data_IF_040232245642
#
_entry.id   IF_040232245642
#
_cell.length_a   1.000
_cell.length_b   1.000
_cell.length_c   1.000
_cell.angle_alpha   90.00
_cell.angle_beta   90.00
_cell.angle_gamma   90.00
#
_symmetry.space_group_name_H-M   'P 1'
#
loop_
_entity.id
_entity.type
_entity.pdbx_description
1 polymer ?
#
# COMPACT_ATOMS: atom_id res chain seq x y z
N UNK A 1 -21.07 26.66 -37.76
CA UNK A 1 -20.15 26.44 -36.85
C UNK A 1 -20.67 24.94 -36.21
N UNK A 2 -20.00 23.84 -36.53
CA UNK A 2 -20.03 22.97 -35.76
C UNK A 2 -18.98 22.90 -34.66
N UNK A 3 -19.91 22.71 -33.76
CA UNK A 3 -19.14 22.35 -32.20
C UNK A 3 -18.32 21.23 -31.88
N UNK A 4 -17.75 21.04 -32.20
CA UNK A 4 -16.89 19.83 -31.53
C UNK A 4 -16.55 19.62 -30.35
N UNK A 5 -17.85 18.63 -29.62
CA UNK A 5 -17.95 18.11 -28.39
C UNK A 5 -16.81 17.32 -28.66
N UNK A 6 -15.27 18.09 -28.21
CA UNK A 6 -14.35 17.20 -27.73
C UNK A 6 -14.77 16.29 -26.43
N UNK A 7 -14.93 14.72 -27.14
CA UNK A 7 -15.25 13.70 -26.01
C UNK A 7 -13.68 13.69 -25.17
N UNK A 8 -14.12 14.54 -23.80
CA UNK A 8 -12.70 14.12 -22.57
C UNK A 8 -12.77 12.63 -22.83
N UNK A 9 -11.69 12.16 -23.11
CA UNK A 9 -11.66 10.50 -23.27
C UNK A 9 -11.84 10.32 -21.65
N UNK A 10 -12.88 9.43 -21.10
CA UNK A 10 -12.56 8.44 -20.03
C UNK A 10 -10.62 8.60 -19.68
N UNK A 11 -9.88 9.49 -18.77
CA UNK A 11 -9.04 8.86 -18.48
C UNK A 11 -8.66 7.69 -17.56
N UNK A 12 -8.36 6.99 -17.72
CA UNK A 12 -7.96 5.66 -16.66
C UNK A 12 -7.46 6.45 -15.21
N UNK A 13 -8.40 5.85 -14.40
CA UNK A 13 -8.01 6.37 -13.05
C UNK A 13 -6.33 5.23 -12.82
N UNK A 14 -5.54 6.43 -12.65
CA UNK A 14 -4.29 5.71 -11.84
C UNK A 14 -4.40 4.91 -10.86
N UNK A 15 -3.83 3.80 -10.82
CA UNK A 15 -4.12 2.53 -9.66
C UNK A 15 -3.44 3.89 -8.53
N UNK A 16 -4.40 3.81 -7.79
CA UNK A 16 -3.37 4.55 -6.16
C UNK A 16 -3.41 2.98 -5.44
N UNK A 17 -2.48 2.92 -4.15
CA UNK A 17 -2.35 2.38 -3.55
C UNK A 17 -2.12 2.71 -2.74
N UNK A 18 -2.18 2.45 -0.73
CA UNK A 18 -1.89 2.87 0.22
C UNK A 18 -0.76 1.73 1.12
N UNK A 19 0.52 2.12 1.21
CA UNK A 19 1.76 1.79 1.63
C UNK A 19 1.46 2.14 3.17
N UNK A 20 1.94 1.02 4.27
CA UNK A 20 1.86 1.92 5.19
C UNK A 20 3.71 1.25 5.73
N UNK A 21 4.00 1.93 6.30
CA UNK A 21 5.64 1.58 7.13
C UNK A 21 5.87 1.68 8.37
N UNK A 22 6.39 1.34 9.13
CA UNK A 22 7.35 1.84 9.98
C UNK A 22 8.66 2.27 10.35
N UNK A 23 8.85 3.45 10.42
CA UNK A 23 10.36 4.23 10.44
C UNK A 23 11.11 3.93 11.41
N UNK A 24 12.35 3.66 11.02
CA UNK A 24 12.93 2.77 12.39
C UNK A 24 14.26 4.40 12.41
N UNK A 25 14.90 4.46 10.88
CA UNK A 25 16.05 5.64 10.88
C UNK A 25 15.64 6.59 9.78
N UNK A 26 15.51 7.90 10.12
CA UNK A 26 14.89 9.36 8.92
C UNK A 26 15.63 9.24 7.58
N UNK A 27 16.89 8.04 6.98
CA UNK A 27 17.25 7.66 6.18
C UNK A 27 16.04 6.74 5.35
N UNK A 28 15.39 5.76 6.08
CA UNK A 28 14.84 4.66 5.42
C UNK A 28 13.68 5.31 4.27
N UNK A 29 12.66 6.45 4.94
CA UNK A 29 11.90 6.85 3.98
C UNK A 29 12.21 7.44 2.47
N UNK A 30 13.33 8.17 2.65
CA UNK A 30 14.29 8.34 1.76
C UNK A 30 14.59 7.50 0.42
N UNK A 31 15.20 6.58 0.83
CA UNK A 31 15.36 5.18 0.18
C UNK A 31 14.08 4.36 -0.52
N UNK A 32 13.19 4.14 0.54
CA UNK A 32 11.61 3.89 0.00
C UNK A 32 10.96 5.37 -1.18
N UNK A 33 11.26 5.93 -0.95
CA UNK A 33 10.76 7.29 -2.17
C UNK A 33 11.16 6.79 -3.12
N UNK A 34 12.44 6.63 -3.28
CA UNK A 34 13.20 6.53 -4.17
C UNK A 34 12.76 5.27 -4.98
N UNK A 35 12.87 4.18 -4.33
CA UNK A 35 12.36 3.21 -5.16
C UNK A 35 10.85 3.30 -5.61
N UNK A 36 9.64 3.84 -4.72
CA UNK A 36 8.22 3.99 -5.27
C UNK A 36 8.37 4.47 -5.85
N UNK A 37 9.30 5.65 -6.74
CA UNK A 37 8.99 6.53 -7.94
C UNK A 37 9.62 5.40 -9.15
N UNK A 38 10.61 4.43 -8.92
CA UNK A 38 10.55 3.78 -9.88
C UNK A 38 9.62 2.64 -10.17
N UNK A 39 9.41 2.30 -9.33
CA UNK A 39 7.58 0.98 -9.00
C UNK A 39 6.66 2.31 -9.38
N UNK A 40 6.55 3.45 -9.91
CA UNK A 40 5.48 4.40 -10.27
C UNK A 40 5.89 4.90 -11.34
N UNK A 41 6.59 5.19 -12.12
CA UNK A 41 6.98 4.97 -13.59
C UNK A 41 7.14 3.88 -14.04
N UNK A 42 7.20 2.45 -13.71
CA UNK A 42 7.21 1.18 -14.38
C UNK A 42 5.50 0.74 -14.61
N UNK A 43 5.02 0.83 -13.54
CA UNK A 43 3.59 0.15 -13.32
C UNK A 43 2.78 1.58 -13.15
N UNK A 44 2.65 2.89 -13.71
CA UNK A 44 1.69 3.67 -13.56
C UNK A 44 0.90 3.71 -12.62
N UNK A 45 1.08 3.53 -11.32
CA UNK A 45 0.80 3.50 -10.39
C UNK A 45 1.27 4.28 -9.11
N UNK A 46 0.44 5.06 -8.24
CA UNK A 46 0.49 5.65 -7.70
C UNK A 46 0.85 5.55 -6.02
N UNK A 47 1.73 5.31 -5.32
CA UNK A 47 2.12 4.90 -3.84
C UNK A 47 1.52 6.24 -2.80
N UNK A 48 0.60 5.87 -2.07
CA UNK A 48 0.78 6.92 -0.52
C UNK A 48 1.02 6.47 0.42
N UNK A 49 1.89 7.00 0.97
CA UNK A 49 2.98 6.19 1.38
C UNK A 49 2.22 6.69 3.70
N UNK A 50 1.85 6.08 4.34
CA UNK A 50 1.58 6.46 5.72
C UNK A 50 2.46 5.92 6.30
N UNK A 51 3.48 6.89 6.81
CA UNK A 51 4.26 6.39 8.38
C UNK A 51 3.46 5.84 9.29
N UNK A 52 3.63 4.67 9.87
CA UNK A 52 3.22 4.18 11.65
C UNK A 52 4.33 4.25 12.66
N UNK A 53 4.06 4.86 13.66
CA UNK A 53 5.16 4.62 15.15
C UNK A 53 5.31 3.22 15.69
N UNK A 54 6.48 2.70 15.75
CA UNK A 54 6.81 1.22 16.50
C UNK A 54 6.15 1.05 17.54
N UNK A 55 5.74 2.18 18.62
CA UNK A 55 4.97 2.22 19.58
C UNK A 55 3.48 1.77 19.81
N UNK A 56 2.91 2.32 18.43
CA UNK A 56 1.18 2.05 18.65
C UNK A 56 0.93 1.22 17.64
N UNK A 57 1.88 1.02 16.01
CA UNK A 57 1.65 0.44 15.32
C UNK A 57 1.04 -1.02 15.39
N UNK A 58 1.04 -1.94 15.98
CA UNK A 58 0.29 -3.19 16.72
C UNK A 58 -0.79 -2.99 16.66
N UNK A 59 -1.12 -2.15 17.73
CA UNK A 59 -2.60 -1.30 18.01
C UNK A 59 -3.38 -0.82 17.00
N UNK A 60 -2.65 -0.34 15.90
CA UNK A 60 -3.41 0.10 15.00
C UNK A 60 -3.62 -1.21 14.10
N UNK A 61 -2.79 -2.34 13.22
CA UNK A 61 -3.17 -3.35 13.01
C UNK A 61 -4.46 -4.30 13.16
N UNK A 62 -4.73 -4.54 14.55
CA UNK A 62 -5.94 -4.31 15.49
C UNK A 62 -6.64 -4.03 15.23
N UNK A 63 -6.80 -2.84 15.17
CA UNK A 63 -8.14 -1.59 14.57
C UNK A 63 -8.45 -2.17 13.12
N UNK A 64 -7.05 -2.41 12.36
CA UNK A 64 -7.20 -2.42 11.09
C UNK A 64 -7.94 -3.94 10.64
N UNK A 65 -7.63 -4.68 11.23
CA UNK A 65 -7.94 -5.84 11.71
C UNK A 65 -9.84 -6.37 11.72
N UNK A 66 -9.71 -5.80 13.01
CA UNK A 66 -12.06 -5.80 13.48
C UNK A 66 -12.21 -4.67 12.71
N UNK A 67 -11.64 -3.73 11.75
CA UNK A 67 -12.73 -2.80 11.09
C UNK A 67 -12.69 -3.48 9.59
N UNK A 68 -12.19 -4.17 9.49
CA UNK A 68 -11.64 -4.63 8.04
C UNK A 68 -11.03 -3.50 7.09
N UNK A 69 -10.44 -2.97 7.58
CA UNK A 69 -10.09 -1.50 6.50
C UNK A 69 -8.58 -1.06 7.19
N UNK A 70 -7.68 -0.56 6.16
CA UNK A 70 -6.58 -0.38 6.07
C UNK A 70 -5.71 -0.09 4.94
N UNK A 71 -4.21 -0.10 5.45
CA UNK A 71 -3.27 0.04 4.26
C UNK A 71 -3.92 -1.16 3.09
N UNK A 72 -3.67 -1.02 2.01
CA UNK A 72 -3.28 -2.12 1.15
C UNK A 72 -2.50 -3.28 0.83
N UNK A 73 -0.92 -2.30 1.62
CA UNK A 73 0.42 -3.16 1.82
C UNK A 73 0.84 -2.31 3.20
N UNK A 74 1.60 -3.55 3.90
CA UNK A 74 1.81 -2.76 5.38
C UNK A 74 3.43 -3.68 5.43
N UNK A 75 4.29 -2.96 5.89
CA UNK A 75 5.43 -3.38 6.69
C UNK A 75 4.93 -3.93 8.10
N UNK A 76 5.14 -5.08 8.28
CA UNK A 76 5.03 -5.83 9.77
C UNK A 76 6.04 -6.16 10.47
N UNK A 77 5.74 -6.24 11.96
CA UNK A 77 7.08 -6.50 12.42
C UNK A 77 6.84 -8.38 12.14
N UNK A 78 7.74 -8.94 11.92
CA UNK A 78 7.60 -10.27 11.81
C UNK A 78 6.81 -11.36 12.75
N UNK A 79 6.95 -10.83 13.76
CA UNK A 79 6.48 -11.61 15.25
C UNK A 79 4.70 -11.49 15.53
N UNK A 80 4.59 -10.31 14.82
CA UNK A 80 3.07 -10.29 14.43
C UNK A 80 2.26 -10.58 13.53
N UNK A 81 3.08 -11.57 12.70
CA UNK A 81 2.41 -12.35 11.46
C UNK A 81 1.52 -13.55 12.00
N UNK A 82 1.52 -14.19 13.11
CA UNK A 82 1.06 -15.46 13.34
C UNK A 82 -0.64 -14.55 14.23
N UNK A 83 0.00 -13.99 14.76
CA UNK A 83 -1.86 -12.56 15.18
C UNK A 83 -2.77 -12.56 14.18
N UNK A 84 -1.74 -11.74 13.76
CA UNK A 84 -2.07 -11.01 11.88
C UNK A 84 -3.35 -12.50 10.94
N UNK A 85 -2.96 -13.35 10.65
CA UNK A 85 -2.98 -14.32 10.31
C UNK A 85 -4.35 -15.29 11.02
N UNK A 86 -4.46 -15.48 12.61
CA UNK A 86 -5.08 -15.29 13.46
C UNK A 86 -6.51 -14.82 13.63
N UNK A 87 -6.51 -13.74 13.31
CA UNK A 87 -7.14 -12.78 13.00
C UNK A 87 -7.75 -12.51 11.86
N UNK A 88 -7.67 -13.38 11.20
CA UNK A 88 -7.74 -13.34 9.24
C UNK A 88 -7.30 -11.70 8.55
N UNK A 89 -6.87 -11.25 9.51
CA UNK A 89 -6.45 -9.69 8.57
C UNK A 89 -5.25 -9.57 7.65
N UNK A 90 -5.04 -11.08 6.90
CA UNK A 90 -3.71 -10.96 5.60
C UNK A 90 -4.81 -11.44 4.84
N UNK A 91 -4.52 -11.21 3.80
CA UNK A 91 -4.45 -11.99 2.28
C UNK A 91 -3.65 -12.50 2.35
N UNK A 92 -4.23 -13.63 1.70
CA UNK A 92 -3.04 -14.71 1.25
C UNK A 92 -3.02 -14.75 -0.54
N UNK A 93 -1.51 -14.52 -0.39
CA UNK A 93 -1.40 -14.71 -2.00
C UNK A 93 -1.79 -16.32 -2.67
N UNK A 94 -2.48 -16.17 -4.09
CA UNK A 94 -2.27 -17.49 -4.86
C UNK A 94 -1.20 -17.69 -6.01
N UNK A 95 -0.93 -18.81 -6.33
CA UNK A 95 0.01 -19.35 -6.91
C UNK A 95 -0.03 -18.71 -7.98
N UNK A 96 -1.10 -18.36 -8.82
CA UNK A 96 -0.03 -17.07 -10.00
C UNK A 96 0.29 -15.98 -9.61
N UNK A 97 0.20 -15.37 -8.16
CA UNK A 97 1.01 -14.49 -7.42
C UNK A 97 2.10 -14.56 -7.15
N UNK A 98 2.58 -15.23 -6.92
CA UNK A 98 3.84 -16.14 -6.65
C UNK A 98 4.57 -16.89 -7.77
N UNK A 99 4.38 -17.03 -9.27
CA UNK A 99 5.11 -17.33 -10.36
C UNK A 99 5.93 -16.13 -10.52
N UNK A 100 7.29 -16.59 -11.18
CA UNK A 100 8.44 -16.13 -11.33
C UNK A 100 8.33 -15.14 -12.28
#
# INVERSE_FOLDING_TARGET
>A
MHALIKATPFMWAMLEIEYSTIVDEPGDLQVLQTLLEEFRVKHQAKVRVRTMDWGTAWNDFFSFALQGSGPDVSLIGSTWTSGLVAMNALRAFNLRELAP
#
